data_IF_046872778788
#
_entry.id   IF_046872778788
#
_cell.length_a   1.000
_cell.length_b   1.000
_cell.length_c   1.000
_cell.angle_alpha   90.00
_cell.angle_beta   90.00
_cell.angle_gamma   90.00
#
_symmetry.space_group_name_H-M   'P 1'
#
loop_
_entity.id
_entity.type
_entity.pdbx_description
1 polymer ?
#
# COMPACT_ATOMS: atom_id res chain seq x y z
N UNK A 1 -19.65 -4.55 -4.13
CA UNK A 1 -19.56 -3.34 -5.14
C UNK A 1 -20.58 -2.22 -4.19
N UNK A 2 -19.39 -1.08 -4.26
CA UNK A 2 -19.91 0.44 -3.63
C UNK A 2 -20.55 1.48 -4.95
N UNK A 3 -21.90 1.82 -4.24
CA UNK A 3 -22.61 1.93 -5.03
C UNK A 3 -22.58 3.73 -5.59
N UNK A 4 -21.23 4.42 -5.82
CA UNK A 4 -21.40 5.73 -5.67
C UNK A 4 -20.94 6.46 -6.86
N UNK A 5 -20.83 7.46 -7.45
CA UNK A 5 -21.02 7.91 -8.77
C UNK A 5 -19.17 8.38 -9.06
N UNK A 6 -18.52 8.82 -7.65
CA UNK A 6 -16.95 9.26 -7.70
C UNK A 6 -16.20 8.18 -7.13
N UNK A 7 -15.52 7.16 -8.06
CA UNK A 7 -14.86 6.33 -7.54
C UNK A 7 -13.12 6.30 -8.16
N UNK A 8 -12.62 5.35 -7.44
CA UNK A 8 -11.20 5.36 -8.13
C UNK A 8 -11.03 4.10 -8.42
N UNK A 9 -11.12 3.50 -9.62
CA UNK A 9 -11.43 2.05 -10.20
C UNK A 9 -9.51 1.36 -11.05
N UNK A 10 -9.13 0.53 -10.12
CA UNK A 10 -7.94 0.10 -11.27
C UNK A 10 -7.80 -1.10 -11.60
N UNK A 11 -7.89 -1.82 -12.51
CA UNK A 11 -8.45 -2.58 -13.38
C UNK A 11 -7.05 -3.83 -12.70
N UNK A 12 -7.37 -4.64 -12.96
CA UNK A 12 -6.29 -5.88 -12.76
C UNK A 12 -5.08 -5.60 -14.28
N UNK A 13 -4.23 -5.92 -13.51
CA UNK A 13 -2.82 -5.59 -14.43
C UNK A 13 -2.53 -3.67 -14.35
N UNK A 14 -3.04 -3.44 -13.86
CA UNK A 14 -2.78 -1.53 -13.73
C UNK A 14 -1.21 -1.54 -12.76
N UNK A 15 -0.90 -0.62 -13.28
CA UNK A 15 1.04 0.13 -12.91
C UNK A 15 0.28 1.33 -11.97
N UNK A 16 1.17 1.33 -10.89
CA UNK A 16 0.72 2.24 -9.86
C UNK A 16 2.25 2.71 -9.87
N UNK A 17 2.45 4.33 -9.08
CA UNK A 17 3.84 4.31 -8.83
C UNK A 17 4.17 3.98 -7.47
N UNK A 18 5.59 3.07 -7.45
CA UNK A 18 5.75 3.01 -6.11
C UNK A 18 5.73 3.66 -5.32
N UNK A 19 6.48 5.01 -5.43
CA UNK A 19 7.06 5.66 -4.12
C UNK A 19 5.50 6.31 -3.52
N UNK A 20 4.65 6.63 -3.85
CA UNK A 20 3.58 7.18 -3.67
C UNK A 20 1.91 6.95 -3.67
N UNK A 21 1.88 5.34 -3.81
CA UNK A 21 1.19 4.82 -3.42
C UNK A 21 1.11 3.79 -2.70
N UNK A 22 -0.02 3.74 -1.52
CA UNK A 22 -0.21 3.20 -0.46
C UNK A 22 0.45 1.63 -0.59
N UNK A 23 -0.07 0.56 -1.24
CA UNK A 23 -0.11 -0.54 -2.18
C UNK A 23 2.01 -0.35 -2.27
N UNK A 24 1.86 0.35 -3.19
CA UNK A 24 3.42 0.63 -3.37
C UNK A 24 4.42 0.93 -2.62
N UNK A 25 4.22 2.04 -1.85
CA UNK A 25 5.21 2.18 -0.42
C UNK A 25 5.09 0.87 0.60
N UNK A 26 3.83 0.31 0.56
CA UNK A 26 3.87 -1.23 1.41
C UNK A 26 4.88 -2.05 0.54
N UNK A 27 5.01 -2.71 -0.27
CA UNK A 27 5.62 -3.73 -1.33
C UNK A 27 6.81 -3.08 -0.83
N UNK A 28 7.35 -1.92 -1.26
CA UNK A 28 8.76 -1.27 -0.86
C UNK A 28 9.15 -1.77 0.47
N UNK A 29 8.46 -1.40 1.30
CA UNK A 29 8.95 -1.10 2.39
C UNK A 29 9.19 -2.81 3.05
N UNK A 30 8.29 -3.85 2.69
CA UNK A 30 9.09 -5.25 2.93
C UNK A 30 9.95 -5.79 2.07
N UNK A 31 10.78 -5.34 0.87
CA UNK A 31 11.58 -5.63 0.48
C UNK A 31 12.91 -5.45 0.92
N UNK A 32 13.87 -6.64 1.42
CA UNK A 32 15.16 -6.65 1.34
C UNK A 32 15.96 -5.23 0.97
N UNK A 33 16.48 -4.99 2.03
CA UNK A 33 16.60 -3.28 2.47
C UNK A 33 18.04 -3.44 0.97
N UNK A 34 19.02 -4.12 0.67
CA UNK A 34 19.49 -3.91 -0.79
C UNK A 34 18.68 -3.57 -1.78
N UNK A 35 17.78 -4.26 -1.65
CA UNK A 35 16.93 -4.44 -3.25
C UNK A 35 16.25 -3.26 -3.32
N UNK A 36 15.92 -2.91 -1.85
CA UNK A 36 14.80 -1.57 -1.28
C UNK A 36 15.61 -0.29 -1.89
N UNK A 37 17.31 0.10 -0.79
CA UNK A 37 18.33 0.83 -1.77
C UNK A 37 18.46 0.90 -2.68
N UNK A 38 18.86 0.06 -3.38
CA UNK A 38 19.13 -0.18 -5.33
C UNK A 38 17.78 0.61 -5.51
N UNK A 39 16.38 0.28 -5.07
CA UNK A 39 15.78 1.24 -6.10
C UNK A 39 15.69 2.38 -5.61
N UNK A 40 15.38 2.96 -4.53
CA UNK A 40 15.15 4.37 -4.18
C UNK A 40 16.40 5.12 -4.80
N UNK A 41 17.48 4.56 -5.08
CA UNK A 41 18.37 5.31 -5.72
C UNK A 41 18.43 5.41 -7.60
N UNK A 42 17.62 4.74 -7.96
CA UNK A 42 17.63 4.25 -9.37
C UNK A 42 16.40 5.06 -9.75
N UNK A 43 15.18 4.83 -9.25
CA UNK A 43 13.97 4.78 -9.56
C UNK A 43 13.48 6.77 -9.69
N UNK A 44 13.20 7.24 -10.60
CA UNK A 44 12.97 8.57 -10.72
C UNK A 44 11.56 8.87 -9.94
N UNK A 45 11.94 9.63 -8.94
CA UNK A 45 10.95 9.82 -8.06
C UNK A 45 10.36 11.12 -8.10
N UNK A 46 9.20 10.84 -9.26
CA UNK A 46 8.56 11.95 -9.97
C UNK A 46 7.62 12.52 -9.07
N UNK A 47 7.69 13.69 -8.70
CA UNK A 47 6.80 14.66 -8.14
C UNK A 47 4.97 14.61 -8.96
N UNK A 48 4.25 14.31 -8.05
CA UNK A 48 2.84 13.89 -8.46
C UNK A 48 1.83 15.54 -7.99
N UNK A 49 2.49 15.43 -6.47
CA UNK A 49 1.37 16.49 -5.90
C UNK A 49 2.34 17.39 -5.13
N UNK A 50 2.33 18.15 -4.49
CA UNK A 50 2.25 19.07 -3.40
C UNK A 50 3.19 18.10 -1.87
N UNK A 51 2.61 17.16 -2.25
CA UNK A 51 2.76 15.99 -1.09
C UNK A 51 3.54 14.78 -1.40
N UNK A 52 3.23 14.40 -2.73
CA UNK A 52 4.36 13.25 -3.00
C UNK A 52 6.09 13.35 -2.34
N UNK A 53 6.39 12.26 -1.79
CA UNK A 53 7.80 11.94 -1.26
C UNK A 53 8.83 12.09 -2.53
N UNK A 54 9.39 12.93 -2.58
CA UNK A 54 10.71 13.22 -3.61
C UNK A 54 12.35 12.30 -3.26
N UNK A 55 12.29 12.68 -2.39
CA UNK A 55 13.35 12.79 -1.53
C UNK A 55 13.70 11.36 -1.26
N UNK A 56 14.71 10.45 -1.32
CA UNK A 56 15.30 9.10 -1.01
C UNK A 56 15.23 9.04 0.33
N UNK A 57 15.86 9.67 1.17
CA UNK A 57 16.15 9.53 2.24
C UNK A 57 15.23 9.86 3.17
N UNK A 58 13.94 10.17 2.71
CA UNK A 58 12.67 10.70 3.15
C UNK A 58 11.73 9.42 3.69
N UNK A 59 12.10 9.71 1.40
CA UNK A 59 11.26 8.04 1.47
C UNK A 59 11.62 6.64 2.68
N UNK A 60 12.79 6.94 2.53
CA UNK A 60 13.29 5.47 3.23
C UNK A 60 12.82 5.27 4.44
N UNK A 61 13.10 6.50 5.36
CA UNK A 61 12.39 6.87 6.67
C UNK A 61 10.77 6.68 6.91
N UNK A 62 10.33 6.90 5.78
CA UNK A 62 8.64 6.29 5.40
C UNK A 62 8.14 5.08 5.53
N UNK A 63 9.16 4.05 5.11
CA UNK A 63 9.40 2.84 4.41
C UNK A 63 9.82 2.43 6.04
N UNK A 64 10.51 2.67 6.35
CA UNK A 64 11.14 2.30 7.58
C UNK A 64 9.63 2.43 8.72
N UNK A 65 9.21 3.27 8.59
CA UNK A 65 7.98 3.66 9.67
C UNK A 65 6.87 2.28 9.26
N UNK A 66 6.33 2.59 7.84
CA UNK A 66 5.71 1.44 7.18
C UNK A 66 5.91 0.41 7.61
N UNK A 67 7.28 -0.50 7.52
CA UNK A 67 7.35 -1.57 7.88
C UNK A 67 7.39 -2.10 9.24
N UNK A 68 7.79 -1.37 10.64
CA UNK A 68 7.37 -0.90 11.58
C UNK A 68 5.90 -1.26 12.46
N UNK A 69 5.44 -0.32 11.55
CA UNK A 69 3.90 0.19 12.31
C UNK A 69 3.02 -1.36 11.18
N UNK A 70 3.09 -1.78 10.44
CA UNK A 70 2.41 -2.91 9.51
C UNK A 70 1.20 -2.66 8.67
N UNK A 71 1.58 -0.99 7.88
CA UNK A 71 0.67 -0.22 6.93
C UNK A 71 0.93 0.67 6.11
N UNK A 72 0.71 1.08 5.01
CA UNK A 72 1.04 2.19 4.71
C UNK A 72 -0.40 3.20 4.10
N UNK A 73 0.12 4.33 4.40
CA UNK A 73 -1.30 5.18 3.71
C UNK A 73 -0.31 6.10 2.53
N UNK A 74 -1.36 6.26 1.53
CA UNK A 74 -1.32 7.67 0.37
C UNK A 74 -1.91 9.03 1.16
N UNK A 75 -1.83 9.65 1.40
CA UNK A 75 -2.16 11.14 1.67
C UNK A 75 -1.87 11.82 0.59
N UNK A 76 -3.01 11.90 -0.46
CA UNK A 76 -2.95 13.03 -1.33
C UNK A 76 -1.82 12.89 -2.39
N UNK A 77 -0.83 11.96 -2.17
CA UNK A 77 0.79 11.74 -2.88
C UNK A 77 1.20 11.39 -4.18
N UNK A 78 0.04 10.94 -4.68
CA UNK A 78 -0.56 10.86 -6.31
C UNK A 78 -1.34 11.48 -6.79
N UNK A 79 -2.10 11.70 -6.51
CA UNK A 79 -3.51 12.65 -6.70
C UNK A 79 -4.00 13.74 -5.48
N UNK A 80 -4.55 14.84 -5.55
CA UNK A 80 -5.24 15.67 -4.97
C UNK A 80 -6.71 15.19 -4.41
N UNK A 81 -6.98 15.02 -2.94
CA UNK A 81 -8.40 14.66 -2.63
C UNK A 81 -8.86 12.99 -2.74
N UNK A 82 -7.25 12.03 -2.80
CA UNK A 82 -7.15 10.70 -2.58
C UNK A 82 -6.45 10.62 -1.56
N UNK A 83 -7.12 9.41 -0.88
CA UNK A 83 -6.47 8.48 0.32
C UNK A 83 -6.61 7.31 0.27
N UNK A 84 -5.41 6.82 0.37
CA UNK A 84 -5.46 5.14 0.56
C UNK A 84 -5.03 4.71 1.66
N UNK A 85 -5.41 3.35 1.96
CA UNK A 85 -4.60 2.20 3.02
C UNK A 85 -4.27 0.92 2.55
N UNK A 86 -3.35 0.74 3.50
CA UNK A 86 -2.93 -0.51 2.74
C UNK A 86 -2.18 -1.49 3.56
N UNK A 87 -2.53 -2.59 3.49
CA UNK A 87 -1.99 -4.03 5.02
C UNK A 87 -1.57 -4.84 4.32
N UNK A 88 -0.19 -5.29 4.61
CA UNK A 88 0.17 -6.71 4.06
C UNK A 88 -0.49 -7.74 4.11
N UNK A 89 -0.63 -8.85 2.99
CA UNK A 89 -0.90 -10.50 3.07
C UNK A 89 0.05 -10.63 2.92
N UNK A 90 0.27 -11.66 3.86
CA UNK A 90 1.39 -12.82 4.20
C UNK A 90 0.79 -14.52 3.90
N UNK A 91 2.32 -15.17 3.51
CA UNK A 91 2.10 -16.23 3.67
C UNK A 91 2.52 -17.29 4.64
N UNK A 92 2.28 -18.30 4.91
CA UNK A 92 2.18 -18.78 6.14
C UNK A 92 3.51 -19.25 6.82
N UNK A 93 4.04 -18.49 6.17
CA UNK A 93 5.90 -18.49 6.94
C UNK A 93 5.96 -16.97 7.19
N UNK A 94 5.08 -16.30 7.29
CA UNK A 94 4.92 -14.42 7.37
C UNK A 94 5.83 -14.07 6.65
N UNK A 95 6.27 -14.18 5.55
CA UNK A 95 6.53 -13.43 4.33
C UNK A 95 5.40 -12.27 3.35
N UNK A 96 5.48 -11.15 3.03
CA UNK A 96 4.72 -9.85 2.62
C UNK A 96 4.57 -10.85 0.84
N UNK A 97 3.39 -11.14 0.53
CA UNK A 97 3.44 -11.74 -0.78
C UNK A 97 2.63 -10.87 -1.90
N UNK A 98 1.83 -10.00 -1.43
CA UNK A 98 0.70 -9.42 -1.76
C UNK A 98 0.17 -8.09 -0.96
N UNK A 99 -0.75 -7.14 -1.35
CA UNK A 99 -0.90 -5.73 0.02
C UNK A 99 -2.31 -6.07 -0.64
N UNK A 100 -3.18 -5.76 0.43
CA UNK A 100 -4.51 -5.55 0.46
C UNK A 100 -4.85 -3.86 0.95
N UNK A 101 -5.57 -2.75 -0.72
CA UNK A 101 -5.56 -2.12 -0.68
C UNK A 101 -7.13 -1.14 -0.65
N UNK A 102 -7.25 0.16 0.13
CA UNK A 102 -8.87 0.62 -0.34
C UNK A 102 -8.18 2.31 -0.75
N UNK A 103 -9.31 2.33 -1.82
CA UNK A 103 -8.98 4.13 -2.04
C UNK A 103 -9.98 4.75 -2.10
N UNK A 104 -10.21 5.92 -1.35
CA UNK A 104 -10.90 6.63 -0.97
C UNK A 104 -11.13 8.20 -1.54
N UNK A 105 -11.83 9.28 -1.48
CA UNK A 105 -11.90 10.53 -1.67
C UNK A 105 -11.41 10.87 -0.45
N UNK A 106 -10.80 11.94 0.31
CA UNK A 106 -10.40 12.23 0.87
C UNK A 106 -11.60 12.85 2.23
N UNK A 107 -12.41 13.76 1.18
CA UNK A 107 -14.03 14.15 2.33
C UNK A 107 -14.61 13.20 2.99
N UNK A 108 -14.73 12.13 2.42
CA UNK A 108 -15.44 10.69 3.00
C UNK A 108 -14.68 9.95 3.47
N UNK A 109 -13.62 9.28 3.67
CA UNK A 109 -12.88 8.59 4.39
C UNK A 109 -11.60 9.23 4.76
N UNK A 110 -11.50 9.85 5.59
CA UNK A 110 -10.42 10.80 6.08
C UNK A 110 -9.17 9.84 6.74
N UNK A 111 -8.41 9.95 6.70
CA UNK A 111 -6.93 9.17 7.07
C UNK A 111 -7.05 8.34 9.04
N UNK A 112 -7.60 9.55 9.41
CA UNK A 112 -7.98 9.35 10.82
C UNK A 112 -8.79 7.87 10.99
N UNK A 113 -10.15 7.96 10.35
CA UNK A 113 -11.22 6.95 9.80
C UNK A 113 -10.44 5.51 9.46
N UNK A 114 -9.49 6.15 8.49
CA UNK A 114 -9.16 4.63 7.38
C UNK A 114 -8.08 3.74 9.08
N UNK A 115 -7.75 4.40 9.31
CA UNK A 115 -6.56 3.92 10.83
C UNK A 115 -7.38 3.22 12.06
N UNK A 116 -8.76 3.85 12.19
CA UNK A 116 -9.48 2.45 13.04
C UNK A 116 -10.23 1.73 12.37
N UNK A 117 -10.00 1.55 11.82
CA UNK A 117 -10.82 0.25 10.75
C UNK A 117 -9.51 -0.80 10.28
N UNK A 118 -7.99 -0.58 11.07
CA UNK A 118 -7.12 -0.77 10.40
C UNK A 118 -6.91 -2.32 10.54
N UNK A 119 -7.44 -3.49 11.67
CA UNK A 119 -7.82 -4.22 12.20
C UNK A 119 -8.53 -5.23 11.32
N UNK A 120 -9.91 -4.61 10.91
CA UNK A 120 -10.41 -5.19 9.49
C UNK A 120 -10.13 -5.30 8.83
N UNK A 121 -8.85 -4.38 8.44
CA UNK A 121 -8.18 -4.67 6.84
C UNK A 121 -7.12 -5.98 7.51
N UNK A 122 -6.23 -6.06 8.25
CA UNK A 122 -5.52 -7.33 9.36
C UNK A 122 -6.21 -8.16 8.98
N UNK A 123 -7.50 -8.23 9.42
CA UNK A 123 -8.55 -9.54 10.02
C UNK A 123 -9.05 -10.18 8.23
N UNK A 124 -9.43 -9.15 6.82
CA UNK A 124 -9.54 -9.71 5.72
C UNK A 124 -8.15 -9.92 5.33
N UNK A 125 -7.09 -9.18 5.06
CA UNK A 125 -5.82 -9.64 4.30
C UNK A 125 -5.45 -11.35 5.01
N UNK A 126 -5.56 -11.37 6.24
CA UNK A 126 -5.21 -12.82 6.60
C UNK A 126 -6.44 -13.75 6.23
N UNK A 127 -7.33 -13.66 6.22
CA UNK A 127 -8.00 -14.66 5.24
C UNK A 127 -8.17 -14.94 3.78
N UNK A 128 -7.20 -13.83 3.05
CA UNK A 128 -6.90 -13.83 1.84
C UNK A 128 -5.92 -14.79 1.68
N UNK A 129 -4.70 -14.26 2.33
CA UNK A 129 -3.60 -15.16 2.55
C UNK A 129 -4.15 -16.53 3.11
N UNK A 130 -4.48 -16.95 3.93
CA UNK A 130 -4.76 -18.19 3.90
C UNK A 130 -5.67 -19.28 3.01
N UNK A 131 -6.25 -18.16 2.09
CA UNK A 131 -7.36 -18.75 0.98
C UNK A 131 -6.06 -19.40 -0.30
N UNK A 132 -4.86 -18.09 -0.35
CA UNK A 132 -4.44 -18.29 -1.55
C UNK A 132 -3.20 -19.43 -1.72
N UNK A 133 -3.28 -19.87 -0.37
CA UNK A 133 -1.92 -21.14 0.01
C UNK A 133 -2.72 -22.65 0.55
N UNK A 134 -4.26 -22.37 0.78
CA UNK A 134 -4.70 -23.26 1.29
C UNK A 134 -5.13 -24.49 -0.46
N UNK A 135 -5.53 -23.25 -1.08
CA UNK A 135 -5.72 -24.03 -2.56
C UNK A 135 -4.79 -24.69 -3.33
N UNK A 136 -3.43 -24.15 -3.09
CA UNK A 136 -1.89 -25.41 -3.52
C UNK A 136 -1.75 -26.27 -2.79
N UNK A 137 -2.21 -26.84 -1.88
CA UNK A 137 -1.98 -28.00 -1.24
C UNK A 137 -2.80 -29.10 -1.60
N UNK A 138 -3.82 -28.54 -2.72
CA UNK A 138 -4.81 -30.01 -3.36
C UNK A 138 -4.18 -30.60 -4.38
N UNK A 139 -3.10 -30.00 -5.05
CA UNK A 139 -2.77 -30.22 -6.25
C UNK A 139 -1.81 -31.55 -6.46
#
# INVERSE_FOLDING_TARGET
ECDWPLRVQLKAGSHVPAHCTAIGKLLLAYQPKDARDRILRTAPLRKFTKYTITDPDQLEASLDQIAAQGYSINNQEDAIGLVALAVPVRDPQGEVIAGLAVHAPEPRFPIAKAIEHIDTFREAAGRIGLSLFEVDKKS
#
